data_IF_175584827310
#
_entry.id   IF_175584827310
#
_cell.length_a   1.000
_cell.length_b   1.000
_cell.length_c   1.000
_cell.angle_alpha   90.00
_cell.angle_beta   90.00
_cell.angle_gamma   90.00
#
_symmetry.space_group_name_H-M   'P 1'
#
loop_
_entity.id
_entity.type
_entity.pdbx_description
1 polymer ?
#
# COMPACT_ATOMS: atom_id res chain seq x y z
N UNK A 1 32.97 37.77 16.91
CA UNK A 1 33.03 36.36 16.91
C UNK A 1 32.14 35.18 17.17
N UNK A 2 31.17 35.79 17.77
CA UNK A 2 30.05 34.77 18.21
C UNK A 2 29.33 34.58 17.00
N UNK A 3 29.24 35.17 15.95
CA UNK A 3 27.96 34.61 14.57
C UNK A 3 28.37 33.48 13.72
N UNK A 4 29.55 33.67 13.77
CA UNK A 4 30.17 32.59 12.64
C UNK A 4 29.90 31.24 13.53
N UNK A 5 29.65 30.57 14.87
CA UNK A 5 29.53 29.77 15.77
C UNK A 5 27.91 29.79 15.69
N UNK A 6 27.31 30.03 15.91
CA UNK A 6 25.65 29.81 15.42
C UNK A 6 25.11 29.43 14.10
N UNK A 7 26.41 29.92 12.66
CA UNK A 7 26.18 29.55 11.58
C UNK A 7 26.19 27.77 11.38
N UNK A 8 27.26 27.55 12.42
CA UNK A 8 27.99 25.95 12.06
C UNK A 8 26.80 25.37 12.59
N UNK A 9 26.82 26.07 13.77
CA UNK A 9 25.65 25.40 14.72
C UNK A 9 24.02 24.87 13.80
N UNK A 10 23.74 25.86 13.08
CA UNK A 10 22.26 25.81 12.46
C UNK A 10 22.58 24.46 11.31
N UNK A 11 23.72 24.76 11.13
CA UNK A 11 24.11 23.20 9.72
C UNK A 11 24.28 22.21 10.23
N UNK A 12 24.93 21.95 11.35
CA UNK A 12 24.94 20.30 12.11
C UNK A 12 23.32 20.18 12.15
N UNK A 13 23.00 21.20 12.53
CA UNK A 13 21.49 20.81 13.07
C UNK A 13 20.19 20.07 12.08
N UNK A 14 20.56 21.24 10.57
CA UNK A 14 19.55 21.04 9.56
C UNK A 14 20.40 19.59 9.06
N UNK A 15 21.59 19.68 9.05
CA UNK A 15 21.82 18.12 8.46
C UNK A 15 21.59 17.05 9.65
N UNK A 16 21.54 16.77 11.10
CA UNK A 16 20.90 15.73 11.56
C UNK A 16 19.68 15.83 11.08
N UNK A 17 18.56 17.05 10.97
CA UNK A 17 17.66 16.76 10.96
C UNK A 17 16.86 15.69 9.50
N UNK A 18 17.69 16.68 8.64
CA UNK A 18 17.51 15.48 6.77
C UNK A 18 17.95 14.06 7.20
N UNK A 19 19.08 13.86 7.91
CA UNK A 19 19.53 12.79 8.18
C UNK A 19 18.27 11.22 8.80
N UNK A 20 17.70 11.61 10.13
CA UNK A 20 16.50 11.85 10.46
C UNK A 20 15.51 11.15 9.31
N UNK A 21 15.16 12.28 8.54
CA UNK A 21 13.91 12.16 7.39
C UNK A 21 14.41 11.28 6.82
N UNK A 22 15.53 11.28 6.10
CA UNK A 22 15.88 10.02 5.33
C UNK A 22 15.75 8.58 5.92
N UNK A 23 16.62 8.56 7.42
CA UNK A 23 16.49 6.94 7.81
C UNK A 23 14.87 6.77 8.47
N UNK A 24 14.01 7.30 8.42
CA UNK A 24 12.35 7.39 8.86
C UNK A 24 11.72 6.94 7.89
N UNK A 25 12.36 7.67 6.25
CA UNK A 25 11.48 6.92 5.03
C UNK A 25 12.13 5.94 4.56
N UNK A 26 13.47 5.69 4.82
CA UNK A 26 14.10 4.20 4.26
C UNK A 26 13.62 2.88 5.26
N UNK A 27 13.19 3.32 6.63
CA UNK A 27 12.87 2.04 7.38
C UNK A 27 10.65 2.10 6.60
N UNK A 28 10.48 3.27 6.69
CA UNK A 28 9.35 3.12 6.21
C UNK A 28 8.81 2.19 4.62
N UNK A 29 9.65 2.87 3.95
CA UNK A 29 9.67 2.01 2.60
C UNK A 29 10.33 0.64 2.81
N UNK A 30 11.12 0.30 3.78
CA UNK A 30 11.89 -1.60 4.25
C UNK A 30 10.10 -1.91 4.69
N UNK A 31 9.66 -1.46 5.59
CA UNK A 31 8.51 -2.10 6.47
C UNK A 31 7.23 -2.16 5.88
N UNK A 32 6.67 -1.19 4.57
CA UNK A 32 5.16 -1.15 4.32
C UNK A 32 4.94 -2.16 3.62
N UNK A 33 6.02 -2.94 2.45
CA UNK A 33 5.64 -4.18 1.91
C UNK A 33 5.36 -5.16 2.61
N UNK A 34 5.73 -5.20 3.90
CA UNK A 34 5.53 -6.58 5.09
C UNK A 34 4.37 -6.21 5.79
N UNK A 35 3.80 -4.70 5.44
CA UNK A 35 2.70 -4.53 6.10
C UNK A 35 1.06 -5.06 5.11
N UNK A 36 1.82 -4.80 4.02
CA UNK A 36 0.75 -5.13 2.66
C UNK A 36 0.23 -6.67 2.78
N UNK A 37 1.75 -7.27 3.15
CA UNK A 37 1.60 -8.63 3.12
C UNK A 37 0.90 -9.12 4.52
N UNK A 38 1.08 -8.51 5.17
CA UNK A 38 0.02 -9.21 6.95
C UNK A 38 -1.47 -8.89 6.72
N UNK A 39 -1.77 -7.53 6.10
CA UNK A 39 -3.08 -7.16 5.76
C UNK A 39 -3.93 -8.24 4.90
N UNK A 40 -3.15 -8.97 3.61
CA UNK A 40 -3.19 -9.72 2.84
C UNK A 40 -3.27 -11.60 3.54
N UNK A 41 -2.59 -11.50 4.67
CA UNK A 41 -2.72 -12.83 4.89
C UNK A 41 -1.68 -13.60 4.51
N UNK A 42 -0.15 -13.07 3.71
CA UNK A 42 0.70 -13.66 3.13
C UNK A 42 1.77 -13.89 3.35
N UNK A 43 2.60 -15.04 3.99
CA UNK A 43 3.65 -15.25 4.57
C UNK A 43 4.74 -16.26 3.25
N UNK A 44 5.55 -15.79 2.85
CA UNK A 44 6.78 -14.97 3.08
C UNK A 44 5.99 -13.29 1.72
N UNK A 45 6.42 -12.64 2.23
CA UNK A 45 6.29 -10.78 1.67
C UNK A 45 7.20 -11.84 0.38
N UNK A 46 6.06 -11.33 -1.30
CA UNK A 46 6.71 -10.82 -2.38
C UNK A 46 7.89 -10.04 -2.36
N UNK A 47 9.19 -10.52 -2.26
CA UNK A 47 10.56 -9.68 -2.98
C UNK A 47 10.23 -8.60 -3.76
N UNK A 48 9.26 -8.86 -4.89
CA UNK A 48 9.24 -7.54 -5.78
C UNK A 48 8.05 -6.54 -5.69
N UNK A 49 7.66 -7.10 -4.04
CA UNK A 49 6.12 -6.04 -3.91
C UNK A 49 6.41 -4.46 -3.60
N UNK A 50 6.40 -3.98 -4.11
CA UNK A 50 6.84 -2.39 -3.89
C UNK A 50 5.75 -1.41 -3.38
N UNK A 51 5.24 -0.43 -2.35
CA UNK A 51 4.39 0.09 -1.52
C UNK A 51 4.68 1.42 -2.44
N UNK A 52 3.46 1.84 -3.44
CA UNK A 52 3.61 2.86 -4.31
C UNK A 52 3.13 4.29 -3.17
N UNK A 53 1.76 3.95 -2.94
CA UNK A 53 1.46 4.92 -2.12
C UNK A 53 0.15 4.46 -1.35
N UNK A 54 -0.40 4.97 -0.22
CA UNK A 54 -1.48 4.23 0.71
C UNK A 54 -2.54 5.67 1.28
N UNK A 55 -3.57 5.56 1.02
CA UNK A 55 -4.27 6.43 2.20
C UNK A 55 -4.97 5.12 3.05
N UNK A 56 -5.04 5.68 4.22
CA UNK A 56 -5.94 5.19 5.41
C UNK A 56 -6.69 6.36 5.95
N UNK A 57 -8.18 5.84 5.56
CA UNK A 57 -9.25 6.70 6.29
C UNK A 57 -9.49 5.97 7.77
N UNK A 58 -9.67 7.06 8.99
CA UNK A 58 -9.96 6.93 10.01
C UNK A 58 -11.41 6.92 9.87
N UNK A 59 -11.93 5.95 10.13
CA UNK A 59 -13.15 5.23 9.98
C UNK A 59 -13.67 4.64 11.69
N UNK A 60 -14.37 5.67 13.01
CA UNK A 60 -14.48 5.41 14.26
C UNK A 60 -14.35 3.59 14.38
N UNK A 61 -15.16 2.88 13.55
CA UNK A 61 -15.66 1.79 14.42
C UNK A 61 -15.21 0.60 12.94
N UNK A 62 -14.31 1.27 11.69
CA UNK A 62 -13.75 0.33 10.76
C UNK A 62 -12.18 0.47 9.90
N UNK A 63 -12.03 -0.34 9.45
CA UNK A 63 -10.48 -0.46 9.19
C UNK A 63 -10.30 -0.17 7.47
N UNK A 64 -10.28 0.61 7.02
CA UNK A 64 -10.10 0.66 5.54
C UNK A 64 -8.85 1.59 5.18
N UNK A 65 -7.96 0.50 5.03
CA UNK A 65 -6.60 0.63 3.70
C UNK A 65 -6.59 0.67 2.74
N UNK A 66 -6.48 1.40 2.11
CA UNK A 66 -6.47 1.46 0.34
C UNK A 66 -4.90 1.96 0.02
N UNK A 67 -4.67 1.16 -0.98
CA UNK A 67 -2.70 1.05 -1.24
C UNK A 67 -2.72 0.72 -2.43
N UNK A 68 -2.04 1.83 -3.15
CA UNK A 68 -1.32 0.96 -4.79
C UNK A 68 0.01 0.75 -4.29
N UNK A 69 0.23 -0.49 -4.93
CA UNK A 69 1.21 -1.56 -5.14
C UNK A 69 1.96 -1.45 -6.71
N UNK A 70 3.03 -2.01 -6.50
CA UNK A 70 3.46 -2.15 -8.44
C UNK A 70 4.22 -3.73 -7.46
N UNK A 71 4.33 -4.56 -8.57
CA UNK A 71 4.79 -5.77 -7.95
C UNK A 71 5.08 -6.37 -9.73
N UNK A 72 6.47 -7.88 -9.64
CA UNK A 72 6.28 -8.41 -10.39
C UNK A 72 5.35 -9.14 -11.52
N UNK A 73 4.67 -9.46 -12.51
CA UNK A 73 3.76 -10.36 -12.96
C UNK A 73 3.57 -11.52 -12.26
N UNK A 74 5.16 -12.09 -12.28
CA UNK A 74 4.81 -13.86 -11.83
C UNK A 74 4.71 -13.62 -10.28
N UNK A 75 4.87 -12.46 -9.46
CA UNK A 75 4.58 -12.87 -7.91
C UNK A 75 3.50 -12.63 -7.59
N UNK A 76 2.78 -11.93 -8.95
CA UNK A 76 1.32 -11.52 -8.30
C UNK A 76 0.37 -12.34 -8.09
N UNK A 77 0.24 -13.46 -8.27
CA UNK A 77 -0.90 -14.87 -8.16
C UNK A 77 -0.48 -14.88 -6.28
N UNK A 78 0.50 -15.05 -5.78
CA UNK A 78 1.10 -14.89 -4.52
C UNK A 78 -0.23 -13.59 -3.37
N UNK A 79 -0.44 -12.75 -4.21
CA UNK A 79 -1.39 -11.67 -3.27
C UNK A 79 -2.47 -12.37 -3.35
N UNK A 80 -3.08 -13.59 -4.05
CA UNK A 80 -4.10 -13.94 -3.99
C UNK A 80 -4.52 -15.56 -3.01
N UNK A 81 -3.29 -15.77 -2.07
CA UNK A 81 -3.10 -16.74 -1.86
C UNK A 81 -3.68 -17.01 -0.11
N UNK A 82 -3.79 -15.54 0.35
CA UNK A 82 -4.05 -15.59 1.81
C UNK A 82 -5.23 -15.89 1.90
N UNK A 83 -6.31 -16.02 1.38
CA UNK A 83 -7.87 -15.72 1.37
C UNK A 83 -8.41 -16.03 -0.16
N UNK A 84 -9.66 -16.60 -0.10
CA UNK A 84 -10.43 -17.25 -1.08
C UNK A 84 -10.75 -16.33 -2.32
N UNK A 85 -10.27 -15.65 -3.02
CA UNK A 85 -10.53 -14.83 -4.07
C UNK A 85 -11.50 -15.09 -5.06
N UNK A 86 -12.83 -14.55 -5.52
CA UNK A 86 -13.66 -14.57 -6.57
C UNK A 86 -12.66 -13.46 -7.40
N UNK A 87 -12.60 -13.76 -9.36
CA UNK A 87 -12.62 -13.07 -10.30
C UNK A 87 -14.12 -12.56 -10.05
N UNK A 88 -14.37 -11.16 -10.37
CA UNK A 88 -15.43 -10.74 -11.08
C UNK A 88 -15.22 -9.77 -11.96
N UNK A 89 -15.94 -9.51 -13.23
CA UNK A 89 -16.25 -8.57 -14.23
C UNK A 89 -15.30 -6.93 -14.05
N UNK A 90 -14.54 -6.34 -14.44
CA UNK A 90 -13.66 -5.27 -14.16
C UNK A 90 -13.92 -4.41 -15.41
N UNK A 91 -14.23 -3.23 -15.45
CA UNK A 91 -14.34 -2.09 -16.12
C UNK A 91 -13.66 -0.40 -15.93
N UNK A 92 -13.51 0.50 -16.21
CA UNK A 92 -13.04 1.61 -15.87
C UNK A 92 -11.81 1.36 -15.72
N UNK A 93 -10.89 2.59 -14.76
CA UNK A 93 -9.59 2.74 -14.18
C UNK A 93 -9.87 2.55 -12.76
N UNK A 94 -8.87 2.55 -12.23
CA UNK A 94 -8.77 2.43 -11.09
C UNK A 94 -9.41 3.32 -9.99
N UNK A 95 -9.47 4.56 -10.48
CA UNK A 95 -9.86 6.01 -9.93
C UNK A 95 -11.39 6.17 -10.51
N UNK A 96 -12.09 4.78 -11.04
CA UNK A 96 -13.93 4.86 -11.22
C UNK A 96 -14.21 3.57 -9.99
N UNK A 97 -13.25 2.96 -10.01
CA UNK A 97 -13.62 1.63 -9.20
C UNK A 97 -13.69 1.84 -7.48
N UNK A 98 -12.23 2.51 -7.24
CA UNK A 98 -11.77 2.91 -5.55
C UNK A 98 -12.11 4.43 -5.67
N UNK A 99 -12.81 4.65 -4.33
CA UNK A 99 -13.15 6.07 -4.20
C UNK A 99 -11.77 6.98 -3.79
N UNK A 100 -10.97 6.52 -3.12
CA UNK A 100 -9.54 6.76 -3.03
C UNK A 100 -8.94 7.04 -4.18
N UNK A 101 -7.99 8.01 -4.49
CA UNK A 101 -7.33 7.67 -5.66
C UNK A 101 -5.92 8.03 -4.92
N UNK A 102 -5.14 6.71 -4.61
CA UNK A 102 -4.08 6.18 -4.59
C UNK A 102 -3.12 6.11 -5.99
N UNK A 103 -2.02 6.07 -5.72
CA UNK A 103 -1.12 6.03 -7.10
C UNK A 103 -1.10 6.84 -8.10
N UNK A 104 -1.08 5.95 -9.73
CA UNK A 104 -1.50 6.48 -10.69
C UNK A 104 -2.73 5.81 -11.30
N UNK A 105 -3.07 6.68 -12.26
CA UNK A 105 -4.39 5.99 -13.03
C UNK A 105 -4.13 5.24 -13.90
N UNK A 106 -4.61 4.16 -13.97
CA UNK A 106 -4.83 3.02 -14.90
C UNK A 106 -6.00 1.84 -15.17
N UNK A 107 -5.97 1.30 -16.58
CA UNK A 107 -7.47 0.59 -16.77
C UNK A 107 -7.44 -0.64 -16.28
N UNK A 108 -8.24 -1.05 -15.41
CA UNK A 108 -8.99 -2.28 -14.63
C UNK A 108 -9.03 -3.52 -15.73
N UNK A 109 -8.00 -4.28 -15.74
CA UNK A 109 -8.22 -5.30 -16.18
C UNK A 109 -8.61 -6.75 -15.67
N UNK A 110 -8.40 -6.23 -14.09
CA UNK A 110 -8.95 -7.91 -13.46
C UNK A 110 -9.06 -7.26 -11.77
N UNK A 111 -10.48 -7.56 -11.39
CA UNK A 111 -11.78 -7.25 -10.11
C UNK A 111 -11.14 -8.65 -9.42
N UNK A 112 -10.89 -8.62 -8.52
CA UNK A 112 -10.72 -9.81 -7.19
C UNK A 112 -10.98 -9.31 -6.04
N UNK A 113 -12.23 -10.25 -5.49
CA UNK A 113 -13.01 -9.89 -3.75
C UNK A 113 -12.57 -11.13 -3.08
N UNK A 114 -12.52 -10.50 -1.93
CA UNK A 114 -12.53 -11.58 -0.93
C UNK A 114 -13.53 -11.48 -0.17
N UNK A 115 -13.71 -12.24 0.71
CA UNK A 115 -14.85 -11.78 1.87
C UNK A 115 -14.33 -12.91 2.97
N UNK A 116 -12.81 -12.27 4.26
CA UNK A 116 -12.33 -13.22 5.17
C UNK A 116 -13.31 -13.53 5.99
N UNK A 117 -13.74 -14.61 6.34
CA UNK A 117 -14.40 -15.37 7.35
C UNK A 117 -14.04 -14.59 8.82
N UNK A 118 -12.13 -14.55 8.79
CA UNK A 118 -11.80 -13.99 10.29
C UNK A 118 -12.22 -12.75 10.27
N UNK A 119 -12.36 -11.95 9.85
CA UNK A 119 -13.46 -10.45 10.23
C UNK A 119 -14.44 -10.61 10.95
N UNK A 120 -14.57 -10.06 12.23
CA UNK A 120 -15.68 -10.10 13.05
C UNK A 120 -16.97 -9.40 12.75
N UNK A 121 -17.08 -8.61 12.45
CA UNK A 121 -18.39 -8.01 12.08
C UNK A 121 -18.83 -7.87 10.85
N UNK A 122 -17.30 -8.14 9.68
CA UNK A 122 -17.79 -8.24 8.34
C UNK A 122 -16.77 -7.39 7.48
N UNK A 123 -16.88 -7.37 5.70
CA UNK A 123 -15.73 -6.12 5.59
C UNK A 123 -15.07 -7.40 4.13
N UNK A 124 -14.26 -6.80 3.45
CA UNK A 124 -14.24 -7.21 2.50
C UNK A 124 -12.68 -6.71 1.89
N UNK A 125 -11.80 -7.63 1.10
CA UNK A 125 -10.88 -6.99 0.41
C UNK A 125 -10.72 -7.33 -1.17
N UNK A 126 -10.73 -6.36 -2.02
CA UNK A 126 -10.69 -5.79 -3.34
C UNK A 126 -9.57 -6.02 -4.16
N UNK A 127 -8.88 -6.47 -4.66
CA UNK A 127 -7.44 -6.50 -5.08
C UNK A 127 -7.56 -6.00 -6.65
N UNK A 128 -7.65 -4.59 -7.54
CA UNK A 128 -7.51 -4.43 -8.69
C UNK A 128 -6.24 -4.14 -9.47
N UNK A 129 -6.28 -5.10 -10.84
CA UNK A 129 -5.22 -4.75 -11.37
C UNK A 129 -5.22 -4.20 -13.03
N UNK A 130 -4.29 -3.78 -13.46
CA UNK A 130 -3.86 -3.35 -14.84
C UNK A 130 -3.51 -5.07 -15.42
N UNK A 131 -4.04 -4.85 -16.92
CA UNK A 131 -3.58 -6.24 -17.88
C UNK A 131 -2.69 -7.12 -17.64
N UNK A 132 -1.13 -6.45 -17.44
CA UNK A 132 0.02 -7.07 -16.93
C UNK A 132 -0.41 -7.27 -15.90
N UNK A 133 -1.05 -6.85 -14.44
CA UNK A 133 -0.71 -7.44 -13.22
C UNK A 133 0.49 -7.28 -12.69
N UNK A 134 0.52 -5.89 -13.27
CA UNK A 134 1.86 -4.87 -12.75
C UNK A 134 1.66 -3.84 -11.81
N UNK A 135 0.44 -3.22 -11.84
CA UNK A 135 0.17 -2.27 -11.24
C UNK A 135 -1.45 -2.97 -10.54
N UNK A 136 -1.45 -2.99 -9.29
CA UNK A 136 -2.48 -3.45 -8.77
C UNK A 136 -3.14 -1.78 -7.75
N UNK A 137 -4.07 -2.16 -6.72
CA UNK A 137 -5.14 -1.62 -5.95
C UNK A 137 -5.11 -2.61 -5.24
N UNK A 138 -5.04 -2.31 -3.59
CA UNK A 138 -5.66 -3.25 -2.48
C UNK A 138 -6.61 -2.49 -1.63
N UNK A 139 -7.40 -2.53 -1.84
CA UNK A 139 -8.22 -1.86 -0.93
C UNK A 139 -9.09 -3.08 0.37
N UNK A 140 -8.45 -2.94 1.59
CA UNK A 140 -8.65 -3.65 2.51
C UNK A 140 -10.13 -3.03 3.22
N UNK A 141 -11.17 -3.37 3.88
CA UNK A 141 -12.17 -2.74 4.79
C UNK A 141 -11.88 -4.06 5.41
N UNK A 142 -12.52 -3.73 6.88
CA UNK A 142 -13.13 -4.50 7.55
C UNK A 142 -13.84 -3.91 8.64
N UNK A 143 -14.78 -4.06 8.83
CA UNK A 143 -16.00 -3.74 9.89
C UNK A 143 -15.84 -3.71 11.18
#
# INVERSE_FOLDING_TARGET
MILKRSSKILIVALGVIIITIVIVKVIDDHEAPNNIAKLLNISPTPKSLRLLDCSSVWVPTDVVVICAIEIDPKDFPRLLEGYEFIQVQADGTNYSNIPDKVGKDFPVAYNYVAYPKNFKDGGQITIIADQDKRLAIIDYYEE
#
